data_IF_747584905903
#
_entry.id   IF_747584905903
#
_cell.length_a   1.000
_cell.length_b   1.000
_cell.length_c   1.000
_cell.angle_alpha   90.00
_cell.angle_beta   90.00
_cell.angle_gamma   90.00
#
_symmetry.space_group_name_H-M   'P 1'
#
loop_
_entity.id
_entity.type
_entity.pdbx_description
1 polymer ?
#
# COMPACT_ATOMS: atom_id res chain seq x y z
N UNK A 1 68.33 -6.20 7.73
CA UNK A 1 66.84 -6.56 8.43
C UNK A 1 66.27 -5.39 8.75
N UNK A 2 65.16 -5.13 7.30
CA UNK A 2 64.12 -4.00 7.59
C UNK A 2 62.71 -4.44 8.39
N UNK A 3 62.79 -4.12 9.45
CA UNK A 3 61.53 -4.25 10.21
C UNK A 3 60.28 -3.01 9.61
N UNK A 4 59.78 -3.07 8.65
CA UNK A 4 59.01 -2.03 8.21
C UNK A 4 57.72 -2.32 8.63
N UNK A 5 57.40 -1.54 9.72
CA UNK A 5 55.90 -1.32 10.20
C UNK A 5 54.97 -0.88 9.62
N UNK A 6 53.97 -1.81 9.47
CA UNK A 6 52.55 -1.07 8.72
C UNK A 6 51.89 -0.42 9.41
N UNK A 7 51.77 0.62 9.48
CA UNK A 7 50.54 1.63 10.14
C UNK A 7 49.12 1.13 9.56
N UNK A 8 48.32 -0.02 10.00
CA UNK A 8 47.11 0.55 10.25
C UNK A 8 46.08 1.56 10.17
N UNK A 9 45.81 1.96 9.68
CA UNK A 9 45.14 3.04 9.24
C UNK A 9 43.36 2.47 9.75
N UNK A 10 42.85 3.21 10.85
CA UNK A 10 41.49 3.01 11.15
C UNK A 10 40.55 3.03 9.90
N UNK A 11 39.92 1.80 9.13
CA UNK A 11 38.61 1.67 8.43
C UNK A 11 37.67 2.83 9.37
N UNK A 12 37.05 3.82 8.64
CA UNK A 12 35.88 4.69 8.29
C UNK A 12 35.00 3.17 8.66
N UNK A 13 33.92 3.54 9.64
CA UNK A 13 32.80 2.38 9.95
C UNK A 13 31.85 2.69 8.95
N UNK A 14 31.77 1.17 7.99
CA UNK A 14 30.84 1.59 6.67
C UNK A 14 29.67 2.09 7.35
N UNK A 15 29.04 2.65 7.03
CA UNK A 15 27.19 3.22 7.48
C UNK A 15 26.76 1.82 7.32
N UNK A 16 26.12 1.32 8.20
CA UNK A 16 25.46 0.64 8.24
C UNK A 16 23.78 0.24 7.20
N UNK A 17 23.90 -0.62 6.64
CA UNK A 17 22.36 -0.54 5.47
C UNK A 17 21.25 -0.39 6.37
N UNK A 18 20.42 -0.11 5.66
CA UNK A 18 19.37 0.54 6.47
C UNK A 18 18.21 -0.40 6.76
N UNK A 19 17.72 -0.67 7.42
CA UNK A 19 16.90 -1.91 7.97
C UNK A 19 15.72 -1.53 6.85
N UNK A 20 15.05 -3.00 6.58
CA UNK A 20 13.59 -3.10 6.02
C UNK A 20 12.59 -2.30 6.31
N UNK A 21 12.54 -1.59 7.58
CA UNK A 21 11.57 -0.99 8.83
C UNK A 21 11.99 0.34 8.24
N UNK A 22 13.44 0.67 8.40
CA UNK A 22 13.67 2.17 7.70
C UNK A 22 14.09 2.25 6.31
N UNK A 23 14.30 1.73 5.57
CA UNK A 23 13.71 1.51 3.80
C UNK A 23 12.12 1.61 3.35
N UNK A 24 11.56 1.28 4.34
CA UNK A 24 10.33 1.51 4.47
C UNK A 24 9.55 2.74 4.62
N UNK A 25 9.89 3.33 5.47
CA UNK A 25 10.05 4.98 6.30
C UNK A 25 10.37 6.06 5.12
N UNK A 26 11.91 5.89 4.71
CA UNK A 26 12.19 6.30 3.69
C UNK A 26 11.43 6.62 2.09
N UNK A 27 10.56 5.37 2.16
CA UNK A 27 10.45 5.35 0.66
C UNK A 27 9.02 6.52 0.90
N UNK A 28 8.14 6.65 2.16
CA UNK A 28 7.27 7.02 2.32
C UNK A 28 7.65 8.60 2.60
N UNK A 29 8.71 9.33 2.93
CA UNK A 29 9.53 10.15 2.91
C UNK A 29 9.50 10.94 1.55
N UNK A 30 9.84 10.02 0.81
CA UNK A 30 10.24 10.34 -0.42
C UNK A 30 9.33 10.50 -1.11
N UNK A 31 7.88 9.82 -1.29
CA UNK A 31 6.78 9.48 -2.03
C UNK A 31 6.18 10.77 -2.22
N UNK A 32 5.13 10.92 -3.04
CA UNK A 32 4.06 11.75 -3.07
C UNK A 32 3.24 12.01 -2.02
N UNK A 33 2.39 13.32 -1.00
CA UNK A 33 2.08 13.19 -0.11
C UNK A 33 0.79 12.47 -0.76
N UNK A 34 0.26 12.09 -0.03
CA UNK A 34 -1.34 11.03 0.30
C UNK A 34 -2.13 12.16 0.73
N UNK A 35 -3.50 12.52 0.60
CA UNK A 35 -4.03 13.96 1.32
C UNK A 35 -4.73 13.06 2.40
N UNK A 36 -4.40 13.93 3.70
CA UNK A 36 -5.19 13.50 4.95
C UNK A 36 -4.36 12.64 5.91
N UNK A 37 -3.07 12.41 5.14
CA UNK A 37 -2.01 11.84 5.50
C UNK A 37 -1.10 12.61 5.90
N UNK A 38 -0.71 12.45 7.26
CA UNK A 38 0.53 13.80 8.05
C UNK A 38 1.78 12.98 8.12
N UNK A 39 2.63 13.54 7.99
CA UNK A 39 4.26 13.43 8.88
C UNK A 39 4.17 13.44 10.39
N UNK A 40 5.18 12.85 11.32
CA UNK A 40 5.79 12.03 10.96
C UNK A 40 5.22 10.77 10.33
N UNK A 41 6.41 10.07 9.58
CA UNK A 41 5.75 8.50 9.00
C UNK A 41 6.67 7.84 10.16
N UNK A 42 5.62 6.53 10.35
CA UNK A 42 5.96 5.30 11.60
C UNK A 42 6.37 4.05 10.67
N UNK A 43 7.41 3.36 10.61
CA UNK A 43 7.24 2.15 9.72
C UNK A 43 7.38 0.88 10.95
N UNK A 44 6.75 -0.28 10.78
CA UNK A 44 6.59 -1.32 11.38
C UNK A 44 6.68 -2.22 10.81
N UNK A 45 6.54 -4.23 11.63
CA UNK A 45 6.40 -4.93 10.93
C UNK A 45 5.08 -5.89 11.29
N UNK A 46 4.51 -6.19 10.85
CA UNK A 46 3.50 -7.41 11.28
C UNK A 46 3.81 -8.96 10.68
N UNK A 47 3.81 -9.97 11.66
CA UNK A 47 3.64 -11.51 11.31
C UNK A 47 2.76 -12.17 11.39
N UNK A 48 1.87 -12.66 9.62
CA UNK A 48 0.67 -13.00 10.05
C UNK A 48 0.29 -13.74 8.69
N UNK A 49 -0.12 -14.90 8.98
CA UNK A 49 0.02 -16.09 7.69
C UNK A 49 1.30 -16.47 7.07
N UNK A 50 2.49 -17.04 8.37
CA UNK A 50 3.53 -17.28 8.25
C UNK A 50 4.67 -16.06 7.57
N UNK A 51 4.34 -15.20 6.92
CA UNK A 51 4.42 -14.06 5.93
C UNK A 51 4.94 -12.68 7.31
N UNK A 52 6.03 -11.83 6.87
CA UNK A 52 6.40 -10.72 7.62
C UNK A 52 5.93 -9.35 6.98
N UNK A 53 5.14 -8.62 7.43
CA UNK A 53 4.71 -7.88 6.37
C UNK A 53 4.98 -6.29 7.04
N UNK A 54 5.71 -5.28 5.85
CA UNK A 54 6.44 -4.12 6.65
C UNK A 54 5.17 -2.84 6.14
N UNK A 55 5.07 -1.64 7.27
CA UNK A 55 3.74 -1.08 6.65
C UNK A 55 4.18 0.39 7.20
N UNK A 56 3.76 1.42 6.54
CA UNK A 56 3.98 2.40 6.92
C UNK A 56 3.23 3.03 7.43
N UNK A 57 2.92 4.19 8.20
CA UNK A 57 1.92 4.56 8.06
C UNK A 57 1.98 6.62 9.03
N UNK A 58 1.21 7.02 8.49
CA UNK A 58 0.94 8.79 9.18
C UNK A 58 -0.11 9.01 10.00
N UNK A 59 -0.15 10.42 10.23
CA UNK A 59 -1.54 10.66 11.42
C UNK A 59 -2.44 11.46 10.17
N UNK A 60 -3.86 11.35 11.00
CA UNK A 60 -4.42 12.08 10.30
C UNK A 60 -5.06 13.60 10.90
N UNK A 61 -5.41 14.79 10.96
CA UNK A 61 -5.21 16.21 11.54
C UNK A 61 -5.93 15.53 13.06
N UNK A 62 -6.58 14.93 13.47
CA UNK A 62 -7.20 14.17 14.64
C UNK A 62 -5.86 13.40 15.65
N UNK A 63 -4.87 13.11 14.84
CA UNK A 63 -3.85 12.18 15.27
C UNK A 63 -3.98 10.84 15.19
N UNK A 64 -5.02 10.36 14.46
CA UNK A 64 -5.17 9.00 14.40
C UNK A 64 -4.81 8.24 13.24
N UNK A 65 -4.02 6.99 13.07
CA UNK A 65 -3.49 6.48 12.42
C UNK A 65 -3.74 6.23 11.11
N UNK A 66 -3.05 6.61 10.12
CA UNK A 66 -3.34 6.60 8.82
C UNK A 66 -2.65 5.57 7.81
N UNK A 67 -2.73 4.73 7.26
CA UNK A 67 -1.81 3.64 6.82
C UNK A 67 -1.48 4.65 5.18
N UNK A 68 -0.03 4.77 4.68
CA UNK A 68 0.47 4.83 3.83
C UNK A 68 0.62 3.81 2.73
N UNK A 69 1.15 3.26 2.76
CA UNK A 69 1.40 1.65 2.35
C UNK A 69 1.95 0.16 2.88
N UNK A 70 1.71 -0.61 2.50
CA UNK A 70 2.56 -1.90 2.66
C UNK A 70 3.09 -2.82 1.96
N UNK A 71 4.48 -3.72 2.27
CA UNK A 71 5.34 -4.42 1.75
C UNK A 71 5.33 -5.59 2.32
N UNK A 72 6.14 -6.23 1.21
CA UNK A 72 6.80 -7.71 1.78
C UNK A 72 7.96 -7.34 1.32
N UNK A 73 8.94 -8.06 1.67
CA UNK A 73 10.44 -8.23 1.22
C UNK A 73 10.57 -9.66 0.67
N UNK A 74 11.21 -9.00 -0.87
CA UNK A 74 11.68 -9.91 -1.91
C UNK A 74 12.79 -10.56 -1.74
N UNK A 75 13.19 -12.04 -2.67
CA UNK A 75 13.89 -12.53 -2.50
C UNK A 75 15.50 -12.04 -2.49
N UNK A 76 15.41 -10.65 -2.81
CA UNK A 76 16.78 -10.19 -3.28
C UNK A 76 17.08 -9.20 -1.72
N UNK A 77 16.22 -9.20 -0.99
CA UNK A 77 15.92 -8.00 0.82
C UNK A 77 15.78 -7.20 -0.01
N UNK A 78 14.82 -6.79 -1.00
CA UNK A 78 13.99 -5.01 -1.35
C UNK A 78 12.93 -4.93 -0.95
N UNK A 79 12.16 -4.25 -0.83
CA UNK A 79 10.91 -4.29 -0.24
C UNK A 79 9.55 -4.03 -1.82
N UNK A 80 8.47 -4.95 -1.98
CA UNK A 80 7.94 -4.49 -2.98
C UNK A 80 6.39 -4.43 -2.68
N UNK A 81 5.59 -3.81 -2.55
CA UNK A 81 4.47 -3.08 -2.13
C UNK A 81 3.38 -3.55 -2.82
N UNK A 82 2.44 -3.71 -1.90
CA UNK A 82 1.68 -4.77 -1.66
C UNK A 82 0.29 -4.71 -2.15
N UNK A 83 -0.42 -5.19 -3.23
CA UNK A 83 -1.35 -4.49 -3.49
C UNK A 83 -2.74 -4.40 -2.67
N UNK A 84 -3.31 -3.05 -2.33
CA UNK A 84 -4.39 -3.00 -1.42
C UNK A 84 -5.32 -3.81 -0.98
N UNK A 85 -5.94 -4.60 -2.04
CA UNK A 85 -6.80 -5.96 -2.09
C UNK A 85 -6.25 -6.93 -1.49
N UNK A 86 -5.22 -7.30 -1.70
CA UNK A 86 -3.90 -8.24 -0.88
C UNK A 86 -3.67 -8.06 0.42
N UNK A 87 -3.95 -6.98 0.96
CA UNK A 87 -3.64 -6.54 2.57
C UNK A 87 -3.72 -7.32 3.69
N UNK A 88 -3.34 -8.05 4.50
CA UNK A 88 -3.35 -9.10 4.62
C UNK A 88 -4.65 -8.82 6.29
N UNK A 89 -5.48 -9.04 6.58
CA UNK A 89 -6.82 -8.68 7.55
C UNK A 89 -6.38 -8.59 8.64
N UNK A 90 -5.49 -8.68 9.51
CA UNK A 90 -4.48 -8.15 10.77
C UNK A 90 -3.70 -6.56 10.31
N UNK A 91 -3.55 -6.60 9.15
CA UNK A 91 -3.40 -5.07 8.77
C UNK A 91 -4.70 -4.19 8.62
N UNK A 92 -5.89 -4.70 8.27
CA UNK A 92 -7.56 -4.03 8.42
C UNK A 92 -7.96 -3.46 9.69
N UNK A 93 -7.45 -4.71 10.87
CA UNK A 93 -7.62 -4.01 12.07
C UNK A 93 -6.80 -3.34 12.51
N UNK A 94 -5.41 -2.65 12.19
CA UNK A 94 -4.34 -1.54 12.58
C UNK A 94 -5.14 -0.68 12.21
N UNK A 95 -5.59 -0.33 10.91
CA UNK A 95 -5.72 0.38 10.04
C UNK A 95 -7.65 1.10 9.55
N UNK A 96 -8.41 0.34 10.75
CA UNK A 96 -9.93 0.50 10.03
C UNK A 96 -10.37 1.24 9.23
N UNK A 97 -10.48 2.94 9.43
CA UNK A 97 -10.63 3.81 8.75
C UNK A 97 -10.61 3.43 7.30
N UNK A 98 -9.05 3.24 6.83
CA UNK A 98 -8.57 3.44 5.36
C UNK A 98 -9.15 2.37 4.56
N UNK A 99 -9.10 1.02 5.15
CA UNK A 99 -9.10 -0.25 4.03
C UNK A 99 -10.88 -0.80 4.87
N UNK A 100 -11.82 -0.12 5.21
CA UNK A 100 -13.28 -0.20 5.59
C UNK A 100 -13.88 -0.56 4.16
N UNK A 101 -13.31 0.74 3.47
CA UNK A 101 -14.12 0.67 2.08
C UNK A 101 -13.63 -0.48 1.61
N UNK A 102 -12.31 -1.04 1.68
CA UNK A 102 -11.98 -2.09 0.66
C UNK A 102 -13.10 -3.40 1.64
N UNK A 103 -13.14 -3.73 2.36
CA UNK A 103 -14.49 -4.50 3.11
C UNK A 103 -15.77 -4.38 2.83
N UNK A 104 -16.27 -3.18 1.97
CA UNK A 104 -17.57 -3.14 2.13
C UNK A 104 -17.61 -4.37 0.97
N UNK A 105 -19.48 -4.32 0.95
CA UNK A 105 -19.75 -5.39 -0.07
C UNK A 105 -19.81 -4.83 -1.52
N UNK A 106 -20.05 -3.29 -1.06
CA UNK A 106 -20.56 -2.48 -2.20
C UNK A 106 -19.37 -1.23 -1.93
N UNK A 107 -18.29 -1.31 -2.44
CA UNK A 107 -16.93 -0.06 -2.18
C UNK A 107 -17.43 0.99 -3.09
N UNK A 108 -18.16 0.54 -4.24
CA UNK A 108 -18.71 2.09 -5.20
C UNK A 108 -19.91 2.64 -4.79
N UNK A 109 -20.91 2.56 -3.71
CA UNK A 109 -21.72 2.95 -3.18
C UNK A 109 -23.04 3.18 -3.92
N UNK A 110 -22.75 2.10 -5.25
CA UNK A 110 -24.34 2.22 -5.98
C UNK A 110 -25.10 0.80 -6.14
N UNK A 111 -26.21 0.97 -5.31
CA UNK A 111 -27.17 -0.39 -5.44
C UNK A 111 -27.34 -0.27 -6.64
N UNK A 112 -27.14 -0.81 -7.96
CA UNK A 112 -27.60 -1.19 -9.29
C UNK A 112 -29.00 -0.97 -8.99
N UNK A 113 -29.52 -0.11 -9.81
CA UNK A 113 -30.62 -0.23 -10.16
C UNK A 113 -31.84 -1.96 -10.06
N UNK A 114 -32.39 -1.88 -9.38
CA UNK A 114 -33.32 -3.11 -9.63
C UNK A 114 -33.82 -3.34 -10.98
N UNK A 115 -33.21 -3.63 -12.09
CA UNK A 115 -33.92 -3.48 -13.28
C UNK A 115 -34.91 -4.88 -13.36
N UNK A 116 -36.17 -3.91 -13.76
CA UNK A 116 -37.30 -5.43 -14.54
C UNK A 116 -36.70 -5.64 -15.71
N UNK A 117 -37.12 -7.17 -15.61
CA UNK A 117 -37.23 -7.84 -16.87
C UNK A 117 -37.52 -6.80 -18.14
N UNK A 118 -38.51 -5.68 -18.33
CA UNK A 118 -38.92 -5.11 -18.98
C UNK A 118 -37.82 -4.05 -19.07
N UNK A 119 -37.71 -2.83 -18.18
CA UNK A 119 -36.57 -2.01 -18.41
C UNK A 119 -35.00 -2.45 -19.31
N UNK A 120 -34.96 -3.72 -18.65
CA UNK A 120 -33.62 -4.66 -19.20
C UNK A 120 -34.20 -4.71 -21.08
N UNK A 121 -35.33 -5.42 -21.60
CA UNK A 121 -35.55 -5.88 -22.73
C UNK A 121 -35.81 -3.82 -23.40
N UNK A 122 -36.56 -3.10 -22.89
CA UNK A 122 -36.89 -1.73 -23.66
C UNK A 122 -34.96 -1.18 -23.79
N UNK A 123 -34.22 -1.32 -22.97
CA UNK A 123 -32.67 -0.59 -22.95
C UNK A 123 -32.05 -1.62 -24.07
N UNK A 124 -32.17 -2.94 -24.43
CA UNK A 124 -31.37 -3.64 -25.22
C UNK A 124 -32.44 -3.28 -27.02
N UNK A 125 -33.11 -3.17 -26.80
CA UNK A 125 -34.52 -2.73 -28.32
C UNK A 125 -33.76 -1.23 -28.27
N UNK A 126 -33.49 -0.34 -27.50
CA UNK A 126 -33.27 1.07 -27.89
C UNK A 126 -31.83 0.81 -28.67
N UNK A 127 -30.88 0.15 -27.81
CA UNK A 127 -29.30 -0.03 -28.32
C UNK A 127 -29.19 -0.60 -30.08
N UNK A 128 -30.33 -1.85 -29.99
CA UNK A 128 -30.27 -1.91 -31.25
C UNK A 128 -30.92 -1.55 -32.60
N UNK A 129 -31.45 -0.39 -32.04
CA UNK A 129 -32.48 0.46 -33.23
C UNK A 129 -31.45 1.42 -33.48
N UNK A 130 -30.59 1.97 -32.33
CA UNK A 130 -29.31 3.34 -32.54
C UNK A 130 -28.60 2.53 -33.56
N UNK A 131 -28.16 1.33 -33.52
CA UNK A 131 -26.92 0.51 -34.16
C UNK A 131 -27.80 0.67 -35.87
N UNK A 132 -29.17 0.43 -35.96
CA UNK A 132 -29.60 -0.03 -37.33
C UNK A 132 -29.80 1.84 -37.75
N UNK A 133 -29.72 2.59 -37.01
CA UNK A 133 -29.29 4.06 -37.48
C UNK A 133 -28.35 4.77 -37.92
N UNK A 134 -27.68 4.53 -37.07
CA UNK A 134 -26.30 5.17 -37.45
C UNK A 134 -25.28 4.08 -37.96
N UNK A 135 -25.45 2.70 -38.48
CA UNK A 135 -24.54 1.48 -39.32
C UNK A 135 -24.73 2.04 -40.56
#
# INVERSE_FOLDING_TARGET
MDTSIRTTEPLEPAAEEPTLIELARIFAEKSSQIPDIIPPYVASSLVTNERRYYYVAGKDREGRPRLFEVFLANPTGELDAVPACLYPGAVLELFPTDLQILAAPDPWGGKVPDLTTTQIADGLQSIYLDEQRNG
#
